data_IF_516509751637
#
_entry.id   IF_516509751637
#
_cell.length_a   1.000
_cell.length_b   1.000
_cell.length_c   1.000
_cell.angle_alpha   90.00
_cell.angle_beta   90.00
_cell.angle_gamma   90.00
#
_symmetry.space_group_name_H-M   'P 1'
#
loop_
_entity.id
_entity.type
_entity.pdbx_description
1 polymer ?
#
# COMPACT_ATOMS: atom_id res chain seq x y z
N UNK A 1 -16.43 6.63 -1.66
CA UNK A 1 -16.98 5.54 -2.48
C UNK A 1 -17.74 4.93 -1.79
N UNK A 2 -19.00 4.18 -1.65
CA UNK A 2 -19.81 3.11 -0.96
C UNK A 2 -19.27 1.76 -0.58
N UNK A 3 -19.70 1.17 0.50
CA UNK A 3 -18.89 -0.22 0.44
C UNK A 3 -19.07 -1.50 -0.51
N UNK A 4 -20.52 -1.39 -0.88
CA UNK A 4 -20.87 -2.11 -2.05
C UNK A 4 -19.86 -2.13 -3.18
N UNK A 5 -19.80 -0.50 -4.08
CA UNK A 5 -19.43 -0.59 -5.02
C UNK A 5 -17.27 -1.04 -4.88
N UNK A 6 -16.75 -0.19 -3.49
CA UNK A 6 -15.43 -1.03 -3.01
C UNK A 6 -15.15 -2.32 -3.09
N UNK A 7 -16.53 -2.85 -2.64
CA UNK A 7 -15.92 -4.43 -2.45
C UNK A 7 -16.21 -5.21 -4.30
N UNK A 8 -17.42 -4.37 -4.65
CA UNK A 8 -16.69 -5.37 -5.98
C UNK A 8 -15.86 -4.74 -6.68
N UNK A 9 -15.78 -3.43 -7.03
CA UNK A 9 -14.47 -3.28 -7.76
C UNK A 9 -13.29 -4.22 -7.02
N UNK A 10 -12.90 -4.32 -5.93
CA UNK A 10 -11.52 -4.93 -5.37
C UNK A 10 -11.68 -6.84 -6.04
N UNK A 11 -12.95 -6.88 -6.03
CA UNK A 11 -13.11 -8.66 -6.42
C UNK A 11 -12.68 -8.73 -7.98
N UNK A 12 -13.38 -7.59 -9.00
CA UNK A 12 -12.79 -7.52 -9.90
C UNK A 12 -11.09 -7.45 -10.46
N UNK A 13 -11.03 -6.43 -9.21
CA UNK A 13 -9.25 -6.41 -9.55
C UNK A 13 -8.53 -8.01 -9.24
N UNK A 14 -8.62 -8.25 -8.43
CA UNK A 14 -8.17 -9.58 -7.69
C UNK A 14 -8.14 -10.54 -8.53
N UNK A 15 -9.61 -10.99 -9.40
CA UNK A 15 -9.82 -11.65 -10.69
C UNK A 15 -8.58 -11.25 -11.50
N UNK A 16 -8.70 -9.80 -12.08
CA UNK A 16 -7.77 -9.97 -13.20
C UNK A 16 -6.48 -10.01 -12.54
N UNK A 17 -5.89 -9.70 -11.73
CA UNK A 17 -4.15 -10.11 -10.87
C UNK A 17 -3.85 -10.99 -11.29
N UNK A 18 -4.87 -12.12 -10.33
CA UNK A 18 -4.72 -13.65 -10.58
C UNK A 18 -4.38 -14.07 -11.67
N UNK A 19 -4.72 -13.64 -12.59
CA UNK A 19 -4.57 -14.05 -14.57
C UNK A 19 -3.51 -13.19 -14.50
N UNK A 20 -2.89 -12.31 -14.30
CA UNK A 20 -1.66 -11.41 -14.55
C UNK A 20 -0.26 -12.07 -13.14
N UNK A 21 -0.52 -12.38 -12.48
CA UNK A 21 0.39 -13.16 -11.58
C UNK A 21 0.77 -14.04 -12.29
N UNK A 22 0.68 -15.04 -12.66
CA UNK A 22 0.94 -16.39 -13.48
C UNK A 22 1.88 -16.34 -14.75
N UNK A 23 1.58 -14.59 -15.43
CA UNK A 23 2.22 -14.81 -16.36
C UNK A 23 3.87 -14.74 -16.23
N UNK A 24 4.23 -14.47 -15.27
CA UNK A 24 5.90 -14.60 -14.90
C UNK A 24 5.76 -15.15 -13.14
N UNK A 25 7.31 -15.87 -12.77
CA UNK A 25 7.53 -16.06 -11.36
C UNK A 25 8.22 -14.47 -10.40
N UNK A 26 8.51 -14.15 -11.42
CA UNK A 26 9.81 -12.34 -10.85
C UNK A 26 8.61 -11.91 -9.93
N UNK A 27 9.48 -11.57 -8.56
CA UNK A 27 8.38 -10.62 -7.80
C UNK A 27 8.47 -9.45 -7.78
N UNK A 28 9.48 -8.80 -8.59
CA UNK A 28 9.84 -7.45 -8.55
C UNK A 28 8.33 -6.84 -9.87
N UNK A 29 8.31 -7.70 -10.84
CA UNK A 29 7.07 -7.45 -12.53
C UNK A 29 6.08 -7.70 -11.56
N UNK A 30 5.76 -8.31 -10.77
CA UNK A 30 4.15 -9.18 -10.16
C UNK A 30 3.64 -7.93 -9.14
N UNK A 31 4.94 -6.89 -8.51
CA UNK A 31 4.58 -5.94 -7.57
C UNK A 31 4.48 -4.42 -8.30
N UNK A 32 4.87 -4.40 -9.21
CA UNK A 32 4.60 -3.79 -9.94
C UNK A 32 3.13 -3.48 -10.84
N UNK A 33 3.29 -4.46 -11.05
CA UNK A 33 1.72 -4.62 -12.02
C UNK A 33 0.62 -4.56 -10.85
N UNK A 34 0.95 -5.21 -10.06
CA UNK A 34 -0.05 -4.44 -8.43
C UNK A 34 -0.45 -3.03 -8.41
N UNK A 35 0.66 -2.52 -8.22
CA UNK A 35 0.70 -1.29 -7.95
C UNK A 35 0.33 -0.62 -9.43
N UNK A 36 0.68 -0.89 -10.65
CA UNK A 36 -0.29 -0.39 -11.99
C UNK A 36 -1.67 -0.64 -11.88
N UNK A 37 -2.35 -1.66 -11.65
CA UNK A 37 -3.33 -1.93 -11.89
C UNK A 37 -4.27 -1.07 -10.78
N UNK A 38 -3.81 -1.44 -8.85
CA UNK A 38 -4.27 -0.56 -7.79
C UNK A 38 -4.45 0.44 -8.06
N UNK A 39 -3.94 1.35 -8.67
CA UNK A 39 -3.68 2.58 -9.21
C UNK A 39 -4.50 3.16 -9.80
N UNK A 40 -4.26 2.41 -10.94
CA UNK A 40 -5.29 3.03 -12.00
C UNK A 40 -7.16 2.66 -12.04
N UNK A 41 -7.38 1.58 -11.60
CA UNK A 41 -8.54 1.11 -10.99
C UNK A 41 -9.46 1.75 -9.80
N UNK A 42 -8.09 2.28 -8.33
CA UNK A 42 -8.97 2.98 -7.50
C UNK A 42 -9.01 4.86 -7.48
N UNK A 43 -10.12 4.65 -7.86
CA UNK A 43 -10.00 6.45 -7.94
C UNK A 43 -9.76 7.61 -6.74
N UNK A 44 -9.50 6.95 -5.79
CA UNK A 44 -9.19 7.69 -4.75
C UNK A 44 -7.58 7.19 -4.22
N UNK A 45 -7.27 6.57 -4.53
CA UNK A 45 -5.75 6.14 -4.73
C UNK A 45 -4.74 7.17 -5.50
N UNK A 46 -4.16 8.32 -4.39
CA UNK A 46 -3.54 9.25 -5.55
C UNK A 46 -1.67 9.01 -5.04
N UNK A 47 -1.98 8.15 -4.19
CA UNK A 47 -0.21 7.64 -4.39
C UNK A 47 -0.05 5.94 -3.69
N UNK A 48 0.32 5.43 -4.08
CA UNK A 48 0.34 3.36 -4.38
C UNK A 48 1.79 3.67 -4.53
N UNK A 49 2.45 3.00 -3.71
CA UNK A 49 3.38 1.88 -3.94
C UNK A 49 4.53 1.24 -2.63
N UNK A 50 5.05 0.69 -2.56
CA UNK A 50 6.26 -0.13 -1.89
C UNK A 50 6.99 0.56 -0.61
N UNK A 51 7.48 0.34 0.15
CA UNK A 51 8.33 0.86 0.88
C UNK A 51 9.18 -0.25 1.10
N UNK A 52 10.45 -0.61 1.21
CA UNK A 52 11.20 -1.85 1.32
C UNK A 52 12.11 -1.67 2.86
N UNK A 53 12.42 -2.80 3.64
CA UNK A 53 12.95 -2.58 4.56
C UNK A 53 14.31 -3.38 4.03
N UNK A 54 15.55 -1.85 4.13
CA UNK A 54 17.16 -2.43 3.56
C UNK A 54 17.47 -1.57 4.64
N UNK A 55 18.79 -2.45 5.49
CA UNK A 55 19.45 -2.18 6.19
C UNK A 55 19.04 -1.18 7.78
N UNK A 56 17.78 -1.41 7.93
CA UNK A 56 16.83 -0.87 8.97
C UNK A 56 16.58 0.69 8.36
N UNK A 57 16.72 0.61 7.14
CA UNK A 57 16.06 1.83 6.32
C UNK A 57 14.66 1.29 5.63
N UNK A 58 13.48 2.52 5.72
CA UNK A 58 12.35 1.88 4.43
C UNK A 58 12.71 3.18 3.23
N UNK A 59 12.95 2.27 2.37
CA UNK A 59 13.77 2.78 0.91
C UNK A 59 12.24 2.13 0.00
N UNK A 60 11.97 3.66 -0.98
CA UNK A 60 10.67 3.53 -1.78
C UNK A 60 11.09 2.24 -3.14
N UNK A 61 10.75 1.97 -3.34
CA UNK A 61 10.35 0.81 -4.35
C UNK A 61 9.41 1.16 -5.68
N UNK A 62 8.57 0.39 -6.40
CA UNK A 62 7.68 0.38 -7.06
C UNK A 62 6.65 1.16 -6.89
N UNK A 63 6.66 2.65 -7.71
CA UNK A 63 5.15 3.10 -7.05
C UNK A 63 4.68 4.29 -8.11
N UNK A 64 3.18 4.80 -7.98
CA UNK A 64 2.86 5.79 -9.19
C UNK A 64 2.48 6.79 -8.27
N UNK A 65 2.05 7.93 -8.72
CA UNK A 65 1.37 8.95 -8.25
C UNK A 65 2.79 10.34 -8.08
N UNK A 66 2.80 11.24 -7.29
CA UNK A 66 3.31 12.44 -7.05
C UNK A 66 4.88 11.68 -6.34
N UNK A 67 5.76 12.53 -6.61
CA UNK A 67 7.39 12.13 -6.49
C UNK A 67 7.07 11.99 -4.89
N UNK A 68 7.96 10.86 -4.55
CA UNK A 68 7.64 10.18 -3.36
C UNK A 68 9.06 10.28 -2.40
N UNK A 69 9.11 10.35 -1.00
CA UNK A 69 10.39 10.50 -0.07
C UNK A 69 11.08 9.44 -0.54
N UNK A 70 12.48 9.29 -1.08
CA UNK A 70 13.24 8.17 -1.21
C UNK A 70 13.10 7.46 0.07
N UNK A 71 13.84 8.01 1.37
CA UNK A 71 13.94 7.29 2.41
C UNK A 71 13.45 7.55 3.45
N UNK A 72 12.55 6.65 3.90
CA UNK A 72 11.80 7.52 5.43
C UNK A 72 12.17 7.55 6.72
N UNK A 73 11.93 8.34 7.45
CA UNK A 73 13.15 8.75 8.78
C UNK A 73 12.19 7.63 9.37
N UNK A 74 12.95 7.12 10.29
CA UNK A 74 13.08 5.88 10.96
C UNK A 74 12.26 6.11 12.49
N UNK A 75 11.11 4.96 12.87
CA UNK A 75 10.46 4.78 13.44
C UNK A 75 9.32 6.44 13.56
N UNK A 76 9.05 6.98 12.61
CA UNK A 76 8.56 8.05 12.41
C UNK A 76 7.74 7.88 10.74
N UNK A 77 6.23 8.36 11.30
CA UNK A 77 5.05 8.09 10.32
C UNK A 77 4.31 6.81 10.35
N UNK A 78 3.67 7.08 9.45
CA UNK A 78 2.05 6.07 8.93
C UNK A 78 3.11 4.22 9.01
N UNK A 79 4.33 4.32 7.92
CA UNK A 79 4.75 3.45 7.01
C UNK A 79 5.64 2.46 8.43
N UNK A 80 6.06 2.98 9.40
CA UNK A 80 7.09 3.01 9.93
C UNK A 80 6.23 2.23 11.69
N UNK A 81 4.93 2.73 11.45
CA UNK A 81 3.97 2.24 12.42
C UNK A 81 3.71 0.73 12.08
N UNK A 82 3.16 0.74 10.99
CA UNK A 82 3.35 -0.45 10.41
C UNK A 82 3.64 -1.82 9.80
N UNK A 83 5.33 -1.41 10.06
CA UNK A 83 6.55 -2.42 10.45
C UNK A 83 6.60 -2.57 11.60
N UNK A 84 6.62 -1.45 12.81
CA UNK A 84 7.23 -1.78 14.42
C UNK A 84 5.35 -2.58 15.47
N UNK A 85 4.50 -1.80 14.51
CA UNK A 85 3.26 -3.07 15.28
C UNK A 85 2.82 -4.01 14.44
N UNK A 86 3.48 -4.28 13.68
CA UNK A 86 3.50 -5.65 12.18
C UNK A 86 1.79 -6.05 12.02
N UNK A 87 0.92 -5.00 11.54
CA UNK A 87 -0.18 -4.56 11.24
C UNK A 87 -0.69 -4.04 10.14
N UNK A 88 -1.37 -4.11 9.75
CA UNK A 88 -2.47 -2.64 8.95
C UNK A 88 -2.78 -1.37 9.90
N UNK A 89 -2.72 -0.35 9.36
CA UNK A 89 -2.38 0.82 9.60
C UNK A 89 -3.61 1.64 8.75
N UNK A 90 -4.57 1.88 9.56
CA UNK A 90 -5.84 2.71 8.47
C UNK A 90 -5.81 4.58 9.45
N UNK A 91 -5.42 5.26 8.67
CA UNK A 91 -5.41 7.06 9.36
C UNK A 91 -6.22 7.69 8.36
N UNK A 92 -7.31 7.99 9.04
CA UNK A 92 -8.57 8.84 8.57
C UNK A 92 -8.13 10.39 8.23
N UNK A 93 -6.93 10.77 8.95
CA UNK A 93 -6.50 12.16 8.58
C UNK A 93 -4.95 11.88 9.34
N UNK A 94 -3.98 12.44 8.21
CA UNK A 94 -2.59 12.09 8.00
C UNK A 94 -2.11 13.37 9.27
N UNK A 95 -2.41 14.54 9.03
CA UNK A 95 -2.13 15.49 10.00
C UNK A 95 -2.26 15.23 11.59
N UNK A 96 -3.14 14.47 12.36
CA UNK A 96 -3.32 13.49 13.36
C UNK A 96 -2.74 12.83 13.93
N UNK A 97 -1.73 11.99 12.87
CA UNK A 97 -1.04 11.40 13.09
C UNK A 97 0.25 11.52 13.45
N UNK A 98 0.67 10.96 14.81
CA UNK A 98 2.35 11.15 15.42
C UNK A 98 3.64 11.18 14.73
N UNK A 99 4.20 12.26 14.34
CA UNK A 99 5.01 12.23 14.07
C UNK A 99 4.89 11.69 12.05
N UNK A 100 3.88 12.13 11.45
CA UNK A 100 3.50 12.15 10.06
C UNK A 100 4.58 13.01 9.26
N UNK A 101 5.30 12.43 8.38
CA UNK A 101 5.84 13.66 7.37
C UNK A 101 5.10 13.49 6.35
N UNK A 102 4.86 14.38 5.27
CA UNK A 102 4.00 14.89 4.56
C UNK A 102 5.32 14.67 3.16
N UNK A 103 5.70 14.18 2.82
CA UNK A 103 6.39 13.85 1.40
C UNK A 103 5.45 14.74 0.01
N UNK A 104 4.14 14.71 -0.06
CA UNK A 104 3.22 15.19 -0.67
C UNK A 104 2.17 16.28 0.25
N UNK A 105 2.16 17.24 0.43
CA UNK A 105 1.01 17.81 1.06
C UNK A 105 -0.50 17.68 1.08
N UNK A 106 -0.48 17.08 0.00
CA UNK A 106 -2.25 16.95 -0.84
C UNK A 106 -1.96 16.00 -0.11
N UNK A 107 -1.56 15.25 0.53
CA UNK A 107 -2.52 13.49 0.57
C UNK A 107 -2.82 13.96 2.20
N UNK A 108 -4.36 13.58 2.20
CA UNK A 108 -5.04 13.49 3.86
C UNK A 108 -5.21 12.35 4.41
N UNK A 109 -5.40 11.36 3.77
CA UNK A 109 -5.57 9.38 4.37
C UNK A 109 -4.80 8.88 3.75
N UNK A 110 -4.21 7.67 4.92
CA UNK A 110 -3.26 6.97 3.87
C UNK A 110 -3.69 5.63 5.11
N UNK A 111 -3.23 4.46 3.94
CA UNK A 111 -3.74 2.64 4.82
C UNK A 111 -2.32 2.34 4.48
N UNK A 112 -1.38 1.38 5.37
CA UNK A 112 -0.08 1.29 5.12
C UNK A 112 -0.66 -0.68 5.87
N UNK A 113 -0.09 -1.40 4.85
CA UNK A 113 -0.28 -2.71 4.89
C UNK A 113 1.18 -3.03 4.77
N UNK A 114 1.59 -4.30 6.17
CA UNK A 114 2.64 -4.90 5.76
C UNK A 114 2.88 -5.86 4.75
N UNK A 115 3.87 -6.12 3.95
CA UNK A 115 4.79 -6.64 3.36
C UNK A 115 5.44 -7.85 3.42
N UNK A 116 5.06 -9.28 3.57
CA UNK A 116 5.61 -10.11 3.85
C UNK A 116 6.62 -11.14 2.64
N UNK A 117 7.33 -11.96 3.21
CA UNK A 117 8.08 -12.67 2.23
C UNK A 117 7.58 -13.90 2.14
N UNK A 118 8.05 -14.63 1.29
CA UNK A 118 7.58 -16.39 1.64
C UNK A 118 7.20 -16.98 2.86
N UNK A 119 8.44 -16.62 4.05
CA UNK A 119 8.29 -17.01 5.26
C UNK A 119 7.71 -16.25 6.06
N UNK A 120 6.56 -15.34 5.77
CA UNK A 120 6.08 -14.36 6.45
C UNK A 120 6.90 -13.16 7.60
N UNK A 121 8.08 -13.01 6.89
CA UNK A 121 8.52 -12.00 7.76
C UNK A 121 8.47 -10.93 7.17
N UNK A 122 8.68 -9.66 7.29
CA UNK A 122 8.12 -8.53 7.45
C UNK A 122 9.59 -7.99 6.54
N UNK A 123 9.19 -7.40 5.52
CA UNK A 123 9.92 -6.72 4.45
C UNK A 123 9.82 -5.98 3.92
N UNK A 124 8.69 -5.04 4.39
CA UNK A 124 8.24 -3.64 3.65
C UNK A 124 6.66 -3.18 4.39
N UNK A 125 6.04 -2.09 3.14
CA UNK A 125 4.74 -2.30 3.84
C UNK A 125 4.49 -1.66 1.95
N UNK A 126 2.57 -2.03 2.01
CA UNK A 126 2.22 -1.00 0.89
C UNK A 126 2.07 0.20 1.43
N UNK A 127 1.94 1.17 0.81
CA UNK A 127 1.55 2.37 1.35
C UNK A 127 0.40 2.93 0.01
N UNK A 128 -0.51 3.77 0.87
CA UNK A 128 -1.56 3.87 -0.38
C UNK A 128 -1.87 5.40 0.75
N UNK A 129 -1.96 6.44 -0.32
CA UNK A 129 -2.25 7.67 0.16
C UNK A 129 -3.96 8.15 -0.63
N UNK A 130 -4.38 9.25 -0.04
CA UNK A 130 -5.62 9.57 -0.48
C UNK A 130 -5.51 11.43 -0.32
N UNK A 131 -6.04 12.07 -1.52
CA UNK A 131 -6.16 13.13 -1.32
C UNK A 131 -7.52 13.68 -0.95
N UNK A 132 -8.25 12.90 -0.06
CA UNK A 132 -9.41 13.10 0.93
C UNK A 132 -9.15 12.43 2.28
N UNK A 133 -10.13 13.14 3.22
CA UNK A 133 -10.36 12.84 4.60
C UNK A 133 -11.17 11.04 4.02
N UNK A 134 -10.75 10.30 5.26
CA UNK A 134 -11.03 9.00 5.66
C UNK A 134 -11.54 8.29 4.13
N UNK A 135 -10.68 7.97 3.81
CA UNK A 135 -10.55 7.03 2.30
C UNK A 135 -10.85 5.85 2.73
N UNK A 136 -10.15 5.47 3.59
CA UNK A 136 -9.98 3.83 3.76
C UNK A 136 -10.91 3.17 5.01
N UNK A 137 -11.15 2.21 4.65
CA UNK A 137 -11.64 1.23 5.97
C UNK A 137 -11.03 -0.16 6.01
N UNK A 138 -12.15 -1.00 6.37
CA UNK A 138 -11.55 -2.49 6.71
C UNK A 138 -11.79 -2.83 5.40
N UNK A 139 -12.36 -2.64 4.49
CA UNK A 139 -12.43 -3.29 3.23
C UNK A 139 -11.19 -3.07 2.35
N UNK A 140 -10.80 -1.89 2.70
CA UNK A 140 -9.49 -2.22 1.83
C UNK A 140 -8.52 -2.26 2.95
N UNK A 141 -8.78 -2.77 4.15
CA UNK A 141 -7.33 -3.87 4.68
C UNK A 141 -7.42 -4.68 4.37
N UNK A 142 -8.81 -5.49 4.04
CA UNK A 142 -9.08 -7.13 3.94
C UNK A 142 -8.30 -7.45 2.53
N UNK A 143 -8.79 -6.33 1.71
CA UNK A 143 -8.92 -7.03 0.11
C UNK A 143 -7.18 -6.30 -0.29
N UNK A 144 -6.22 -5.75 0.09
CA UNK A 144 -4.82 -4.99 0.26
C UNK A 144 -4.53 -6.10 0.37
N UNK A 145 -4.72 -6.90 1.79
CA UNK A 145 -4.19 -8.03 2.38
C UNK A 145 -3.86 -8.94 1.23
N UNK A 146 -5.38 -9.76 0.93
CA UNK A 146 -5.32 -10.57 -0.05
C UNK A 146 -4.69 -10.61 -1.31
N UNK A 147 -4.51 -8.96 -1.83
CA UNK A 147 -3.95 -8.99 -2.97
C UNK A 147 -2.31 -9.18 -2.74
N UNK A 148 -1.92 -8.88 -1.68
CA UNK A 148 -0.40 -8.93 -1.69
C UNK A 148 -0.26 -10.44 -1.53
N UNK A 149 -0.64 -11.66 -1.20
CA UNK A 149 -0.55 -12.73 -1.39
C UNK A 149 -0.10 -13.26 -2.30
N UNK A 150 -0.54 -12.41 -3.51
CA UNK A 150 -0.50 -12.74 -4.61
C UNK A 150 0.34 -12.87 -5.22
N UNK A 151 1.22 -11.79 -4.72
CA UNK A 151 2.95 -11.89 -5.49
C UNK A 151 3.82 -13.09 -5.12
N UNK A 152 3.09 -14.08 -4.23
CA UNK A 152 3.64 -16.13 -4.11
C UNK A 152 3.14 -17.06 -4.65
N UNK A 153 2.42 -16.56 -5.44
CA UNK A 153 1.15 -18.01 -6.20
C UNK A 153 1.74 -18.30 -7.47
#
# INVERSE_FOLDING_TARGET
>A
MDKKKKQGRYERIYDQLQGLMIKTDDYNARMSTIIAVLHHKMEYFFWTGFYFLKNEKLIVGQYQGPVACQELKKDSGVCWAGINQKKAIVVADVEKFPGHIACDSRSKSEIVIPLKDKSGHIIGVLDVDSNEYNSFDEIDELQLTKILELIYI
#
